data_IF_191457776607
#
_entry.id   IF_191457776607
#
_cell.length_a   1.000
_cell.length_b   1.000
_cell.length_c   1.000
_cell.angle_alpha   90.00
_cell.angle_beta   90.00
_cell.angle_gamma   90.00
#
_symmetry.space_group_name_H-M   'P 1'
#
loop_
_entity.id
_entity.type
_entity.pdbx_description
1 polymer ?
#
# COMPACT_ATOMS: atom_id res chain seq x y z
N UNK A 1 37.90 37.10 14.51
CA UNK A 1 38.09 35.77 15.03
C UNK A 1 36.88 35.61 15.26
N UNK A 2 35.48 34.70 14.89
CA UNK A 2 35.30 33.25 15.16
C UNK A 2 34.62 33.21 16.61
N UNK A 3 33.48 32.75 16.74
CA UNK A 3 32.30 31.66 16.18
C UNK A 3 31.13 31.77 16.89
N UNK A 4 30.17 30.83 15.83
CA UNK A 4 28.66 30.87 16.58
C UNK A 4 28.47 30.23 17.65
N UNK A 5 27.60 30.09 18.40
CA UNK A 5 26.14 28.67 18.48
C UNK A 5 25.63 29.12 18.94
N UNK A 6 23.95 28.85 18.51
CA UNK A 6 23.54 28.17 18.76
C UNK A 6 22.59 27.57 20.15
N UNK A 7 21.40 27.71 20.31
CA UNK A 7 20.69 26.94 21.13
C UNK A 7 19.08 27.06 20.53
N UNK A 8 18.91 27.09 18.92
CA UNK A 8 17.16 26.75 18.39
C UNK A 8 17.08 25.34 18.59
N UNK A 9 16.56 24.89 19.53
CA UNK A 9 16.45 23.35 19.79
C UNK A 9 15.10 22.75 21.09
N UNK A 10 13.90 23.89 20.82
CA UNK A 10 13.21 23.35 22.30
C UNK A 10 11.81 23.75 21.35
N UNK A 11 11.63 23.81 20.27
CA UNK A 11 10.28 23.93 19.07
C UNK A 11 10.07 22.96 17.92
N UNK A 12 11.19 21.26 18.45
CA UNK A 12 10.62 20.80 17.79
C UNK A 12 10.39 19.36 18.05
N UNK A 13 10.10 19.07 19.46
CA UNK A 13 10.18 17.77 20.24
C UNK A 13 7.92 17.91 20.47
N UNK A 14 7.46 18.61 20.46
CA UNK A 14 6.03 18.66 20.99
C UNK A 14 5.17 18.07 19.84
N UNK A 15 5.52 18.22 18.66
CA UNK A 15 4.59 17.80 17.29
C UNK A 15 4.40 16.12 17.49
N UNK A 16 5.86 15.14 17.73
CA UNK A 16 5.80 13.95 17.60
C UNK A 16 5.06 13.02 18.81
N UNK A 17 4.70 13.58 20.02
CA UNK A 17 4.01 12.82 21.15
C UNK A 17 2.57 12.82 20.80
N UNK A 18 1.97 13.01 19.61
CA UNK A 18 0.55 12.95 20.13
C UNK A 18 0.41 11.55 18.66
N UNK A 19 0.63 11.19 18.35
CA UNK A 19 0.65 9.71 17.28
C UNK A 19 0.84 8.28 18.06
N UNK A 20 1.95 8.96 19.10
CA UNK A 20 2.37 7.36 19.67
C UNK A 20 1.51 6.26 20.93
N UNK A 21 0.71 7.82 21.37
CA UNK A 21 -0.39 7.68 22.57
C UNK A 21 -1.13 6.60 22.56
N UNK A 22 -1.46 6.24 21.00
CA UNK A 22 -2.69 4.71 21.37
C UNK A 22 -1.92 3.46 21.29
N UNK A 23 -0.51 3.46 21.53
CA UNK A 23 -0.31 2.17 20.83
C UNK A 23 0.64 1.34 22.39
N UNK A 24 0.25 2.22 23.67
CA UNK A 24 1.45 1.96 24.22
C UNK A 24 1.26 2.40 25.84
N UNK A 25 -0.50 1.97 25.85
CA UNK A 25 -0.59 2.32 27.71
C UNK A 25 -1.12 1.02 27.73
N UNK A 26 -0.52 -0.06 28.57
CA UNK A 26 -1.11 -0.92 29.53
C UNK A 26 -0.62 -0.60 30.92
N UNK A 27 -1.69 0.18 31.02
CA UNK A 27 -2.13 0.81 31.90
C UNK A 27 -3.74 1.23 32.47
N UNK A 28 -4.54 0.35 33.45
CA UNK A 28 -5.64 0.85 33.93
C UNK A 28 -6.80 1.85 33.12
N UNK A 29 -7.66 1.29 32.50
CA UNK A 29 -9.30 1.80 32.11
C UNK A 29 -10.07 0.42 32.48
N UNK A 30 -10.54 0.12 33.41
CA UNK A 30 -11.88 -0.80 33.37
C UNK A 30 -12.85 -1.20 32.20
N UNK A 31 -12.42 -1.16 31.02
CA UNK A 31 -13.57 -1.69 29.85
C UNK A 31 -12.44 -2.08 28.63
N UNK A 32 -11.42 -2.51 28.67
CA UNK A 32 -10.72 -3.17 27.92
C UNK A 32 -11.10 -4.31 27.47
N UNK A 33 -11.42 -4.71 26.56
CA UNK A 33 -11.96 -5.94 25.92
C UNK A 33 -10.11 -6.60 25.38
N UNK A 34 -9.39 -7.22 26.64
CA UNK A 34 -7.99 -8.08 26.11
C UNK A 34 -8.18 -9.04 25.26
N UNK A 35 -8.12 -8.65 24.11
CA UNK A 35 -8.11 -9.24 22.69
C UNK A 35 -6.74 -10.72 23.23
N UNK A 36 -6.93 -11.97 22.90
CA UNK A 36 -6.12 -12.56 22.70
C UNK A 36 -4.71 -12.78 22.46
N UNK A 37 -3.48 -12.16 22.70
CA UNK A 37 -2.07 -12.39 22.02
C UNK A 37 -2.38 -13.01 20.49
N UNK A 38 -1.96 -12.47 19.75
CA UNK A 38 -1.68 -12.86 18.26
C UNK A 38 -3.24 -12.47 17.45
N UNK A 39 -3.90 -11.59 18.30
CA UNK A 39 -4.64 -11.48 17.42
C UNK A 39 -5.25 -10.28 16.24
N UNK A 40 -5.78 -10.65 15.05
CA UNK A 40 -5.78 -9.38 13.80
C UNK A 40 -6.95 -8.68 14.57
N UNK A 41 -7.18 -7.39 14.99
CA UNK A 41 -8.17 -6.32 15.12
C UNK A 41 -8.65 -5.41 14.61
N UNK A 42 -10.19 -5.49 13.97
CA UNK A 42 -10.76 -4.52 13.14
C UNK A 42 -11.82 -3.72 13.84
N UNK A 43 -12.16 -2.43 13.54
CA UNK A 43 -13.16 -1.40 14.12
C UNK A 43 -14.06 -0.97 13.02
N UNK A 44 -15.34 -1.29 12.81
CA UNK A 44 -15.78 -0.69 11.65
C UNK A 44 -17.38 -0.61 12.02
N UNK A 45 -18.08 0.03 11.04
CA UNK A 45 -19.68 0.45 11.34
C UNK A 45 -20.29 -0.20 10.34
N UNK A 46 -19.85 -0.61 8.98
CA UNK A 46 -20.13 -1.71 8.23
C UNK A 46 -21.23 -2.45 8.73
N UNK A 47 -22.41 -2.50 8.03
CA UNK A 47 -23.70 -3.49 8.26
C UNK A 47 -23.35 -5.61 7.70
N UNK A 48 -22.58 -4.91 6.35
CA UNK A 48 -22.48 -6.39 6.21
C UNK A 48 -20.69 -6.24 5.82
N UNK A 49 -20.29 -7.88 6.18
CA UNK A 49 -18.72 -7.64 6.10
C UNK A 49 -18.82 -9.11 5.24
N UNK A 50 -17.82 -8.79 4.34
CA UNK A 50 -16.70 -9.86 4.00
C UNK A 50 -15.06 -10.37 4.25
N UNK A 51 -14.39 -11.08 4.72
CA UNK A 51 -13.50 -11.10 5.33
C UNK A 51 -13.38 -12.52 4.39
N UNK A 52 -11.90 -12.28 3.90
CA UNK A 52 -11.01 -13.63 3.14
C UNK A 52 -9.90 -13.81 3.95
N UNK A 53 -9.22 -14.97 4.27
CA UNK A 53 -8.22 -15.56 4.94
C UNK A 53 -8.10 -16.92 4.59
N UNK A 54 -6.39 -16.95 4.95
CA UNK A 54 -5.96 -18.45 4.83
C UNK A 54 -5.13 -18.68 5.95
N UNK A 55 -4.44 -19.54 6.97
CA UNK A 55 -3.38 -19.44 7.60
C UNK A 55 -3.87 -20.68 8.56
N UNK A 56 -3.57 -20.78 10.03
CA UNK A 56 -3.83 -22.34 10.46
C UNK A 56 -4.84 -22.68 10.76
N UNK A 57 -5.22 -24.01 10.96
CA UNK A 57 -6.72 -24.39 11.15
C UNK A 57 -7.38 -23.76 12.53
N UNK A 58 -6.30 -23.51 13.26
CA UNK A 58 -7.56 -22.83 14.46
C UNK A 58 -7.83 -21.23 14.62
N UNK A 59 -7.92 -20.76 13.50
CA UNK A 59 -8.81 -19.77 12.95
C UNK A 59 -9.62 -19.63 13.41
N UNK A 60 -10.24 -18.40 14.24
CA UNK A 60 -11.58 -18.51 14.86
C UNK A 60 -11.86 -16.60 14.32
N UNK A 61 -12.88 -15.85 13.57
CA UNK A 61 -13.33 -15.22 13.31
C UNK A 61 -14.42 -14.55 14.84
N UNK A 62 -14.18 -13.51 15.51
CA UNK A 62 -15.01 -13.29 16.17
C UNK A 62 -15.78 -12.18 15.89
N UNK A 63 -17.06 -11.97 15.43
CA UNK A 63 -17.95 -10.88 15.04
C UNK A 63 -18.12 -9.51 15.71
N UNK A 64 -17.64 -9.93 16.98
CA UNK A 64 -18.22 -8.93 17.70
C UNK A 64 -19.83 -8.84 18.52
N UNK A 65 -20.39 -9.52 18.19
CA UNK A 65 -22.08 -9.53 18.70
C UNK A 65 -22.17 -11.02 19.10
N UNK A 66 -20.95 -11.76 19.64
CA UNK A 66 -21.46 -13.05 20.45
C UNK A 66 -21.20 -14.45 19.64
N UNK A 67 -21.22 -13.86 17.91
CA UNK A 67 -21.41 -14.93 17.35
C UNK A 67 -19.46 -15.10 16.74
N UNK A 68 -19.37 -16.15 16.31
CA UNK A 68 -17.95 -16.47 15.66
C UNK A 68 -17.98 -17.67 14.72
N UNK A 69 -16.87 -18.11 13.95
CA UNK A 69 -16.64 -18.45 12.70
C UNK A 69 -15.29 -19.15 12.65
N UNK A 70 -15.73 -20.67 12.28
CA UNK A 70 -14.34 -21.07 12.17
C UNK A 70 -14.00 -21.61 11.07
N UNK A 71 -12.84 -21.74 10.83
CA UNK A 71 -12.50 -22.00 9.26
C UNK A 71 -12.86 -22.86 8.50
N UNK A 72 -13.52 -24.07 9.12
CA UNK A 72 -14.46 -24.65 8.31
C UNK A 72 -15.37 -24.56 7.72
N UNK A 73 -15.86 -23.62 8.28
CA UNK A 73 -17.27 -22.35 7.89
C UNK A 73 -17.12 -21.96 6.75
N UNK A 74 -16.10 -21.48 6.54
CA UNK A 74 -15.84 -20.69 4.95
C UNK A 74 -16.39 -21.16 4.09
N UNK A 75 -16.74 -20.27 3.09
CA UNK A 75 -16.70 -20.54 1.42
C UNK A 75 -15.09 -20.72 0.70
N UNK A 76 -15.11 -22.06 0.17
CA UNK A 76 -13.68 -21.87 -0.22
C UNK A 76 -13.90 -21.12 -1.99
N UNK A 77 -12.99 -19.59 -1.74
CA UNK A 77 -12.67 -19.06 -3.25
C UNK A 77 -11.94 -20.12 -5.10
N UNK A 78 -10.62 -19.88 -4.27
CA UNK A 78 -9.97 -20.70 -4.93
C UNK A 78 -8.60 -21.32 -3.98
N UNK A 79 -7.84 -22.17 -4.21
CA UNK A 79 -6.80 -22.99 -3.44
C UNK A 79 -5.93 -21.65 -2.75
N UNK A 80 -5.50 -21.08 -4.22
CA UNK A 80 -5.14 -19.44 -3.93
C UNK A 80 -5.36 -18.34 -3.04
N UNK A 81 -6.45 -18.14 -2.59
CA UNK A 81 -7.29 -16.77 -2.58
C UNK A 81 -7.55 -16.73 -0.75
N UNK A 82 -8.15 -18.29 -0.12
CA UNK A 82 -8.34 -18.61 0.88
C UNK A 82 -9.62 -19.15 1.47
N UNK A 83 -10.17 -18.73 2.55
CA UNK A 83 -11.53 -19.25 2.95
C UNK A 83 -12.39 -17.58 2.95
N UNK A 84 -13.73 -17.81 2.20
CA UNK A 84 -13.93 -16.21 2.44
C UNK A 84 -15.73 -16.71 3.36
N UNK A 85 -15.67 -15.88 4.42
CA UNK A 85 -16.51 -15.32 5.60
C UNK A 85 -17.71 -14.24 5.34
N UNK A 86 -18.93 -14.48 5.28
CA UNK A 86 -19.87 -13.66 5.80
C UNK A 86 -20.40 -12.89 6.92
N UNK A 87 -20.74 -11.68 7.15
CA UNK A 87 -21.64 -11.41 8.60
C UNK A 87 -21.95 -10.70 8.38
N UNK A 88 -23.71 -10.35 8.56
CA UNK A 88 -24.88 -9.22 8.31
C UNK A 88 -24.62 -8.91 9.72
N UNK A 89 -24.91 -7.60 10.16
CA UNK A 89 -25.63 -7.37 11.52
C UNK A 89 -27.19 -7.03 10.74
N UNK A 90 -27.81 -6.42 12.26
CA UNK A 90 -29.19 -5.96 11.84
C UNK A 90 -29.43 -4.50 11.80
N UNK A 91 -28.07 -4.12 12.05
CA UNK A 91 -28.22 -2.75 11.62
C UNK A 91 -26.83 -1.91 12.01
N UNK A 92 -26.28 -1.33 10.72
CA UNK A 92 -24.96 -0.25 10.92
C UNK A 92 -24.51 0.28 12.34
N UNK A 93 -23.73 -0.10 13.21
CA UNK A 93 -22.91 -0.06 14.43
C UNK A 93 -21.35 0.32 14.14
N UNK A 94 -20.80 0.73 15.61
CA UNK A 94 -19.61 0.81 15.74
C UNK A 94 -19.20 -0.68 16.08
N UNK A 95 -18.46 -1.41 15.66
CA UNK A 95 -18.24 -3.10 15.70
C UNK A 95 -16.63 -3.16 15.86
N UNK A 96 -16.42 -3.81 16.63
CA UNK A 96 -14.98 -4.32 17.06
C UNK A 96 -15.22 -6.20 16.61
N UNK A 97 -13.95 -6.57 15.27
CA UNK A 97 -13.93 -7.65 15.04
C UNK A 97 -12.72 -7.80 15.60
N UNK A 98 -12.81 -9.23 16.40
CA UNK A 98 -11.30 -9.94 16.06
C UNK A 98 -10.98 -11.24 15.91
N UNK A 99 -9.93 -11.50 15.60
CA UNK A 99 -9.51 -12.99 14.95
C UNK A 99 -8.11 -13.21 15.49
N UNK A 100 -8.68 -14.63 15.94
CA UNK A 100 -7.46 -15.49 17.09
C UNK A 100 -6.85 -16.57 15.58
N UNK A 101 -5.64 -16.61 16.00
CA UNK A 101 -4.82 -17.99 15.16
C UNK A 101 -3.85 -17.75 14.32
N UNK A 102 -2.91 -18.26 13.33
CA UNK A 102 -2.07 -17.62 12.59
C UNK A 102 -2.64 -17.57 11.09
N UNK A 103 -2.66 -16.00 11.02
CA UNK A 103 -3.52 -15.65 9.38
C UNK A 103 -1.80 -15.27 8.77
N UNK A 104 -2.03 -15.84 7.70
CA UNK A 104 -1.15 -15.92 6.30
C UNK A 104 -1.42 -14.91 5.21
N UNK A 105 -2.77 -14.93 5.06
CA UNK A 105 -3.25 -14.17 4.03
C UNK A 105 -4.83 -13.61 4.69
N UNK A 106 -4.58 -11.83 4.20
CA UNK A 106 -5.98 -11.39 4.97
C UNK A 106 -6.62 -10.60 3.81
N UNK A 107 -7.57 -10.25 3.28
CA UNK A 107 -8.48 -9.65 2.87
C UNK A 107 -9.52 -9.26 3.20
N UNK A 108 -9.83 -7.87 3.51
CA UNK A 108 -10.57 -7.29 4.32
C UNK A 108 -11.18 -5.63 3.89
N UNK A 109 -11.06 -5.91 2.40
CA UNK A 109 -11.33 -5.12 1.64
C UNK A 109 -12.97 -4.40 1.90
N UNK A 110 -13.25 -2.73 1.66
CA UNK A 110 -14.81 -2.35 1.37
C UNK A 110 -15.13 -2.78 2.57
N UNK A 111 -14.92 -2.52 3.63
CA UNK A 111 -15.59 -3.09 5.03
C UNK A 111 -15.54 -1.76 6.17
N UNK A 112 -16.01 -0.71 5.66
CA UNK A 112 -15.21 0.55 6.26
C UNK A 112 -14.56 0.65 7.35
N UNK A 113 -13.66 -0.32 7.31
CA UNK A 113 -12.52 0.12 8.78
C UNK A 113 -11.71 1.23 8.85
N UNK A 114 -11.94 1.31 9.88
CA UNK A 114 -11.51 2.30 11.10
C UNK A 114 -10.56 1.95 11.60
N UNK A 115 -10.14 1.13 11.79
CA UNK A 115 -9.05 0.06 12.93
C UNK A 115 -8.61 -1.05 11.87
N UNK A 116 -7.01 -1.25 11.66
CA UNK A 116 -7.01 -2.29 11.28
C UNK A 116 -5.74 -2.78 12.00
N UNK A 117 -5.04 -3.92 13.17
CA UNK A 117 -4.25 -4.18 13.93
C UNK A 117 -3.99 -5.20 13.26
N UNK A 118 -3.08 -5.48 13.16
CA UNK A 118 -1.98 -6.93 12.44
C UNK A 118 -0.64 -7.00 13.41
N UNK A 119 -0.33 -6.21 14.29
CA UNK A 119 0.94 -6.35 14.89
C UNK A 119 1.51 -7.91 15.12
N UNK A 120 0.33 -8.62 15.28
CA UNK A 120 0.83 -9.73 16.41
C UNK A 120 1.22 -11.12 15.38
N UNK A 121 0.70 -10.74 13.86
CA UNK A 121 0.50 -11.68 12.78
C UNK A 121 1.61 -11.31 11.80
N UNK A 122 2.83 -12.00 12.68
CA UNK A 122 4.24 -11.56 12.12
C UNK A 122 4.48 -12.48 10.50
N UNK A 123 3.48 -13.47 10.67
CA UNK A 123 3.75 -14.62 9.76
C UNK A 123 2.76 -14.17 8.57
N UNK A 124 2.16 -12.89 8.70
CA UNK A 124 1.50 -12.18 7.39
C UNK A 124 2.53 -12.07 6.08
N UNK A 125 1.70 -13.11 5.14
CA UNK A 125 2.78 -12.75 3.37
C UNK A 125 1.85 -11.93 2.68
N UNK A 126 0.34 -12.26 2.47
CA UNK A 126 -0.55 -11.15 2.24
C UNK A 126 -1.54 -10.13 2.91
N UNK A 127 -1.53 -9.13 2.51
CA UNK A 127 -2.57 -7.86 3.07
C UNK A 127 -3.79 -7.27 1.95
N UNK A 128 -4.53 -7.70 1.94
CA UNK A 128 -5.30 -6.28 1.24
C UNK A 128 -6.37 -5.78 2.27
N UNK A 129 -6.59 -4.51 2.44
CA UNK A 129 -7.26 -3.61 2.97
C UNK A 129 -7.45 -2.58 2.24
N UNK A 130 -7.85 -2.71 0.95
CA UNK A 130 -8.07 -1.12 0.46
C UNK A 130 -9.59 -1.06 0.57
N UNK A 131 -10.19 0.23 0.05
CA UNK A 131 -11.33 0.98 0.54
C UNK A 131 -11.85 0.79 1.54
N UNK A 132 -11.10 1.51 2.18
CA UNK A 132 -11.40 1.64 4.06
C UNK A 132 -11.54 2.87 4.33
N UNK A 133 -11.44 3.34 5.51
CA UNK A 133 -11.34 4.60 5.98
C UNK A 133 -10.33 4.44 6.66
N UNK A 134 -9.42 3.79 6.89
CA UNK A 134 -8.11 3.69 7.88
C UNK A 134 -7.07 5.36 7.66
N UNK A 135 -6.54 5.78 8.91
CA UNK A 135 -6.16 6.64 8.87
C UNK A 135 -4.70 6.92 8.78
N UNK A 136 -4.28 5.54 9.69
CA UNK A 136 -3.02 4.77 9.72
C UNK A 136 -2.89 3.45 9.66
N UNK A 137 -2.01 2.95 9.14
CA UNK A 137 -1.55 1.71 9.04
C UNK A 137 -0.68 0.89 9.35
N UNK A 138 0.02 0.37 10.51
CA UNK A 138 1.21 0.15 11.04
C UNK A 138 1.54 -1.68 10.39
N UNK A 139 2.36 -2.02 9.62
CA UNK A 139 2.68 -3.14 9.51
C UNK A 139 4.35 -3.66 9.64
N UNK A 140 5.14 -3.02 10.25
CA UNK A 140 6.32 -2.73 10.91
C UNK A 140 6.68 -4.01 11.50
N UNK A 141 5.61 -5.32 11.86
CA UNK A 141 6.14 -6.18 12.82
C UNK A 141 5.96 -7.04 11.59
N UNK A 142 5.41 -7.22 9.98
CA UNK A 142 4.59 -8.32 9.36
C UNK A 142 5.53 -8.09 8.18
N UNK A 143 7.23 -8.28 8.79
CA UNK A 143 8.12 -8.85 7.55
C UNK A 143 7.97 -9.48 6.54
N UNK A 144 7.35 -10.46 6.70
CA UNK A 144 7.24 -11.63 5.97
C UNK A 144 6.09 -11.00 4.64
N UNK A 145 5.44 -9.93 4.74
CA UNK A 145 4.59 -9.59 3.59
C UNK A 145 5.23 -9.25 2.39
N UNK A 146 4.57 -9.96 1.32
CA UNK A 146 5.29 -9.91 -0.13
C UNK A 146 4.20 -9.31 -0.97
N UNK A 147 2.93 -8.97 -0.44
CA UNK A 147 1.31 -8.25 -1.51
C UNK A 147 1.15 -7.43 -0.46
N UNK A 148 1.09 -6.41 -0.43
CA UNK A 148 -0.19 -5.13 0.41
C UNK A 148 -0.88 -4.55 -0.91
N UNK A 149 -1.81 -4.51 -0.71
CA UNK A 149 -2.83 -3.39 -1.28
C UNK A 149 -3.77 -2.74 0.03
N UNK A 150 -3.57 -1.90 -0.37
CA UNK A 150 -4.39 -0.75 1.16
C UNK A 150 -4.73 0.77 0.25
N UNK A 151 -4.90 0.43 -1.19
CA UNK A 151 -5.79 1.78 -1.93
C UNK A 151 -6.83 2.23 -1.50
N UNK A 152 -7.38 3.49 -1.54
CA UNK A 152 -8.31 4.29 -1.36
C UNK A 152 -9.15 4.02 0.32
N UNK A 153 -7.28 4.49 0.52
CA UNK A 153 -7.63 5.11 2.38
C UNK A 153 -7.21 6.50 2.54
N UNK A 154 -7.54 7.02 3.71
CA UNK A 154 -7.03 8.22 4.17
C UNK A 154 -5.78 8.62 4.90
N UNK A 155 -5.00 6.98 4.24
CA UNK A 155 -3.42 6.87 4.78
C UNK A 155 -3.28 8.40 5.15
N UNK A 156 -2.50 9.17 5.91
CA UNK A 156 -1.55 10.28 6.24
C UNK A 156 -0.25 9.93 6.23
N UNK A 157 0.01 8.70 7.10
CA UNK A 157 1.57 7.96 7.22
C UNK A 157 1.28 6.76 6.71
N UNK A 158 2.81 6.49 5.85
CA UNK A 158 3.31 5.14 5.13
C UNK A 158 4.48 4.60 5.42
N UNK A 159 4.70 3.79 5.86
CA UNK A 159 6.35 3.28 5.63
C UNK A 159 5.87 1.65 6.04
N UNK A 160 6.65 1.65 5.19
CA UNK A 160 7.19 -0.28 4.38
C UNK A 160 8.46 -0.35 4.31
N UNK A 161 9.00 0.48 5.70
CA UNK A 161 10.49 -0.18 5.49
C UNK A 161 11.48 -0.91 6.01
N UNK A 162 10.20 -1.52 7.24
CA UNK A 162 10.32 -2.93 7.43
C UNK A 162 9.93 -3.99 6.87
N UNK A 163 9.55 -3.95 5.26
CA UNK A 163 8.47 -4.89 4.32
C UNK A 163 9.84 -5.29 3.55
N UNK A 164 10.71 -5.86 3.65
CA UNK A 164 12.07 -5.71 2.80
C UNK A 164 11.65 -6.85 1.69
N UNK A 165 10.71 -7.79 2.21
CA UNK A 165 10.08 -9.26 0.97
C UNK A 165 8.51 -8.45 0.55
N UNK A 166 8.48 -7.47 0.57
CA UNK A 166 7.00 -6.69 -0.47
C UNK A 166 8.34 -6.75 -2.38
N UNK A 167 6.89 -7.84 -3.00
CA UNK A 167 6.84 -7.94 -4.18
C UNK A 167 6.00 -6.84 -5.04
N UNK A 168 4.99 -7.03 -4.77
CA UNK A 168 3.88 -6.13 -4.83
C UNK A 168 3.05 -5.36 -4.09
N UNK A 169 3.15 -3.62 -4.57
CA UNK A 169 2.10 -2.51 -3.39
C UNK A 169 1.15 -2.03 -4.12
N UNK A 170 -0.08 -1.86 -3.91
CA UNK A 170 -1.11 -1.43 -4.54
C UNK A 170 -1.47 -0.06 -3.35
N UNK A 171 -0.86 1.00 -3.62
CA UNK A 171 -1.00 2.05 -2.63
C UNK A 171 -2.24 3.41 -2.68
N UNK A 172 -2.28 3.12 -4.26
CA UNK A 172 -2.80 4.45 -4.82
C UNK A 172 -4.56 5.14 -3.86
N UNK A 173 -4.53 6.03 -4.17
CA UNK A 173 -5.52 7.27 -3.69
C UNK A 173 -5.77 7.19 -2.14
N UNK A 174 -4.67 7.12 -1.60
CA UNK A 174 -3.93 7.38 -0.62
C UNK A 174 -3.83 8.82 -0.33
N UNK A 175 -3.71 9.82 0.94
CA UNK A 175 -3.73 11.11 1.15
C UNK A 175 -2.29 11.61 1.49
N UNK A 176 -1.07 10.29 1.61
CA UNK A 176 0.32 10.62 1.45
C UNK A 176 0.54 11.60 0.74
N UNK A 177 1.47 12.72 0.80
CA UNK A 177 2.43 12.77 0.12
C UNK A 177 3.92 12.60 -0.26
N UNK A 178 4.35 11.66 -0.05
CA UNK A 178 5.45 10.87 -0.42
C UNK A 178 5.49 9.45 -0.10
N UNK A 179 6.15 8.90 -0.68
CA UNK A 179 6.57 7.22 -0.67
C UNK A 179 7.90 6.72 -0.86
N UNK A 180 8.09 6.05 0.08
CA UNK A 180 9.76 5.66 0.17
C UNK A 180 9.48 3.88 -0.14
N UNK A 181 10.11 3.80 -1.04
CA UNK A 181 10.22 2.41 -1.16
C UNK A 181 11.80 1.63 -1.41
N UNK A 182 12.74 2.83 -0.70
CA UNK A 182 14.12 2.60 -0.93
C UNK A 182 14.79 0.93 -0.31
N UNK A 183 13.83 0.75 0.67
CA UNK A 183 14.17 -0.58 1.41
C UNK A 183 13.57 -1.66 0.76
N UNK A 184 12.34 -1.90 -0.02
CA UNK A 184 11.70 -2.45 -1.25
C UNK A 184 12.30 -3.28 -2.30
N UNK A 185 13.26 -3.74 -2.17
CA UNK A 185 14.25 -4.25 -3.33
C UNK A 185 13.57 -5.55 -3.81
N UNK A 186 12.81 -5.77 -3.81
CA UNK A 186 12.42 -7.23 -4.23
C UNK A 186 11.21 -6.70 -5.10
N UNK A 187 10.66 -5.49 -5.30
CA UNK A 187 9.36 -4.76 -5.53
C UNK A 187 9.74 -5.32 -7.05
N UNK A 188 8.84 -5.41 -7.83
CA UNK A 188 8.13 -5.87 -8.90
C UNK A 188 7.11 -4.91 -9.36
N UNK A 189 6.15 -4.66 -8.79
CA UNK A 189 4.76 -4.26 -8.98
C UNK A 189 4.46 -3.01 -8.08
N UNK A 190 4.64 -1.95 -8.78
CA UNK A 190 4.03 -0.70 -7.72
C UNK A 190 3.12 0.04 -8.41
N UNK A 191 2.22 0.14 -7.72
CA UNK A 191 0.74 1.25 -8.18
C UNK A 191 0.42 2.15 -6.92
N UNK A 192 0.70 3.22 -7.09
CA UNK A 192 0.80 4.18 -6.57
C UNK A 192 -0.07 5.96 -7.38
N UNK A 193 -0.62 5.32 -8.02
CA UNK A 193 -2.04 6.53 -8.91
C UNK A 193 -2.74 6.81 -7.98
N UNK A 194 -3.35 8.19 -8.32
CA UNK A 194 -4.25 8.99 -7.98
C UNK A 194 -3.89 9.16 -6.57
N UNK A 195 -2.27 9.71 -6.40
CA UNK A 195 -2.07 10.37 -5.05
C UNK A 195 -1.46 11.58 -4.92
N UNK A 196 -1.17 12.26 -4.08
CA UNK A 196 -0.73 13.50 -4.00
C UNK A 196 1.14 13.87 -4.54
N UNK A 197 1.89 12.76 -4.95
CA UNK A 197 2.88 12.72 -4.95
C UNK A 197 3.75 13.24 -6.29
N UNK A 198 4.48 13.84 -5.61
CA UNK A 198 5.55 15.14 -6.61
C UNK A 198 7.09 14.36 -7.53
N UNK A 199 7.32 13.27 -6.32
CA UNK A 199 8.56 12.84 -6.36
C UNK A 199 8.62 10.65 -5.97
N UNK A 200 8.76 10.69 -7.20
CA UNK A 200 9.06 9.04 -6.37
C UNK A 200 10.61 8.55 -7.21
N UNK A 201 11.35 7.99 -5.93
CA UNK A 201 12.71 7.43 -6.45
C UNK A 201 12.31 5.34 -6.27
N UNK A 202 12.87 5.26 -7.56
CA UNK A 202 12.08 4.00 -7.78
C UNK A 202 13.68 3.37 -8.00
N UNK A 203 15.11 3.75 -7.82
CA UNK A 203 16.67 3.30 -8.55
C UNK A 203 17.05 2.11 -7.18
N UNK A 204 16.60 1.90 -6.14
CA UNK A 204 16.45 1.13 -5.55
C UNK A 204 16.17 -0.47 -5.89
N UNK A 205 14.81 -0.01 -6.51
CA UNK A 205 13.70 -1.13 -7.02
C UNK A 205 14.40 -1.96 -8.45
N UNK A 206 15.51 -2.38 -8.25
CA UNK A 206 16.34 -2.86 -9.93
C UNK A 206 15.39 -3.94 -10.28
N UNK A 207 14.21 -5.04 -9.51
CA UNK A 207 13.43 -5.98 -9.85
C UNK A 207 12.41 -5.66 -10.35
N UNK A 208 12.07 -3.76 -10.93
CA UNK A 208 10.82 -3.49 -10.89
C UNK A 208 10.40 -3.98 -12.34
N UNK A 209 9.32 -4.23 -12.57
CA UNK A 209 8.51 -4.76 -13.70
C UNK A 209 7.37 -3.70 -14.34
N UNK A 210 6.34 -3.94 -13.30
CA UNK A 210 5.33 -2.29 -13.67
C UNK A 210 5.43 -1.36 -13.06
N UNK A 211 5.12 -0.11 -13.26
CA UNK A 211 4.98 1.57 -12.78
C UNK A 211 3.93 2.23 -12.88
N UNK A 212 2.99 1.95 -12.54
CA UNK A 212 1.77 2.79 -12.32
C UNK A 212 2.00 4.41 -11.20
N UNK A 213 2.15 5.34 -12.57
CA UNK A 213 1.80 6.51 -11.01
C UNK A 213 0.54 7.88 -12.12
N UNK A 214 0.10 7.23 -12.58
CA UNK A 214 -1.33 7.78 -13.08
C UNK A 214 -2.12 8.64 -12.15
N UNK A 215 -2.61 9.95 -12.84
CA UNK A 215 -3.28 11.37 -12.20
C UNK A 215 -2.29 11.38 -10.67
N UNK A 216 -1.08 11.87 -10.74
CA UNK A 216 -0.62 12.44 -9.51
C UNK A 216 0.11 13.57 -9.97
N UNK A 217 1.25 14.30 -9.28
CA UNK A 217 1.62 15.28 -9.52
C UNK A 217 3.12 15.09 -10.21
N UNK A 218 4.01 13.92 -10.80
CA UNK A 218 5.10 14.12 -10.98
C UNK A 218 5.28 15.00 -12.28
N UNK A 219 6.64 15.37 -12.10
CA UNK A 219 7.25 16.91 -12.78
C UNK A 219 8.33 15.60 -13.62
N UNK A 220 9.04 15.34 -12.82
CA UNK A 220 10.01 14.20 -13.45
C UNK A 220 10.11 12.73 -12.68
N UNK A 221 10.71 11.65 -13.60
CA UNK A 221 10.97 10.69 -13.36
C UNK A 221 12.13 9.38 -13.66
N UNK A 222 13.18 9.12 -13.35
CA UNK A 222 13.91 8.00 -13.59
C UNK A 222 14.17 6.89 -13.52
N UNK A 223 14.24 6.39 -14.60
CA UNK A 223 13.86 4.38 -14.37
C UNK A 223 15.24 3.79 -15.22
N UNK A 224 16.41 4.56 -15.21
CA UNK A 224 17.57 4.13 -15.71
C UNK A 224 18.08 3.17 -14.82
N UNK A 225 18.05 2.46 -13.54
CA UNK A 225 17.77 1.54 -12.39
C UNK A 225 16.92 0.29 -12.44
N UNK A 226 15.84 0.64 -13.36
CA UNK A 226 14.92 -0.39 -13.84
C UNK A 226 15.00 -1.58 -14.58
N UNK A 227 16.09 -2.41 -15.46
CA UNK A 227 16.43 -2.68 -16.47
C UNK A 227 15.19 -3.77 -17.11
N UNK A 228 14.30 -4.49 -15.91
CA UNK A 228 13.56 -5.21 -16.18
C UNK A 228 12.14 -4.59 -16.40
N UNK A 229 12.01 -3.15 -16.24
CA UNK A 229 10.71 -2.63 -16.31
C UNK A 229 10.19 -2.98 -17.63
N UNK A 230 8.96 -3.13 -17.60
CA UNK A 230 8.12 -3.63 -19.12
C UNK A 230 7.02 -3.11 -19.00
N UNK A 231 6.10 -1.81 -18.26
CA UNK A 231 5.06 -1.27 -18.29
C UNK A 231 5.18 -0.21 -17.20
N UNK A 232 5.12 1.05 -18.30
CA UNK A 232 4.96 2.37 -17.34
C UNK A 232 4.04 3.05 -17.86
N UNK A 233 3.21 3.48 -16.61
CA UNK A 233 1.82 4.15 -16.92
C UNK A 233 2.12 5.67 -15.73
N UNK A 234 2.49 6.73 -16.70
CA UNK A 234 2.34 7.99 -16.18
C UNK A 234 1.65 8.92 -16.35
N UNK A 235 0.35 8.65 -16.78
CA UNK A 235 -0.29 9.46 -17.37
C UNK A 235 -1.23 10.55 -16.36
N UNK A 236 -1.82 11.25 -17.22
CA UNK A 236 -2.21 12.40 -16.29
C UNK A 236 -1.48 13.20 -14.78
N UNK A 237 -0.17 13.53 -15.08
CA UNK A 237 0.76 14.21 -14.46
C UNK A 237 0.88 15.41 -15.05
N UNK A 238 2.07 15.87 -14.33
CA UNK A 238 2.52 17.51 -14.69
C UNK A 238 3.98 17.56 -15.52
N UNK A 239 4.34 15.93 -16.54
CA UNK A 239 5.54 16.21 -17.20
C UNK A 239 5.49 17.12 -18.36
N UNK A 240 6.08 17.55 -18.40
CA UNK A 240 6.38 18.62 -19.75
C UNK A 240 6.75 17.89 -21.13
N UNK A 241 7.27 18.29 -22.32
CA UNK A 241 7.26 17.86 -23.36
C UNK A 241 9.15 17.36 -23.11
N UNK A 242 10.02 18.40 -22.62
CA UNK A 242 11.53 18.59 -21.69
C UNK A 242 11.43 17.27 -21.01
N UNK A 243 10.63 16.86 -19.82
CA UNK A 243 10.62 16.16 -19.19
C UNK A 243 10.54 14.51 -19.12
N UNK A 244 9.65 14.07 -20.17
CA UNK A 244 9.23 13.35 -21.56
C UNK A 244 10.20 12.81 -21.62
N UNK A 245 11.17 13.57 -22.76
CA UNK A 245 11.64 13.48 -23.64
C UNK A 245 13.18 12.57 -22.86
N UNK A 246 13.62 13.64 -21.83
CA UNK A 246 14.25 12.99 -20.22
C UNK A 246 13.69 11.77 -19.91
N UNK A 247 12.96 11.22 -19.67
CA UNK A 247 12.38 10.18 -19.52
C UNK A 247 12.46 9.15 -20.15
N UNK A 248 12.62 9.40 -21.55
CA UNK A 248 12.63 8.20 -22.78
C UNK A 248 13.64 8.09 -23.25
N UNK A 249 14.66 8.82 -22.51
CA UNK A 249 16.48 8.60 -22.51
C UNK A 249 16.74 8.03 -22.03
N UNK A 250 16.16 7.43 -20.58
CA UNK A 250 16.15 6.54 -19.29
C UNK A 250 15.58 5.48 -19.78
N UNK A 251 14.48 5.57 -20.62
CA UNK A 251 13.92 3.98 -20.28
C UNK A 251 14.95 3.03 -21.12
N UNK A 252 14.76 1.98 -20.24
CA UNK A 252 15.44 0.23 -20.96
C UNK A 252 15.53 -0.18 -22.29
N UNK A 253 16.69 -0.27 -22.64
CA UNK A 253 16.85 -1.34 -24.00
C UNK A 253 15.87 -1.90 -23.84
N UNK A 254 14.84 -2.32 -24.60
CA UNK A 254 13.59 -3.95 -24.72
C UNK A 254 13.82 -4.13 -26.19
N UNK A 255 14.36 -5.42 -26.29
CA UNK A 255 12.95 -6.46 -27.55
C UNK A 255 12.60 -5.61 -28.26
N UNK A 256 12.49 -5.80 -29.72
CA UNK A 256 11.33 -4.92 -30.88
C UNK A 256 10.17 -5.38 -29.93
N UNK A 257 9.30 -3.89 -29.55
CA UNK A 257 7.41 -3.84 -28.82
C UNK A 257 7.88 -4.73 -27.26
N UNK A 258 9.22 -4.96 -26.89
CA UNK A 258 9.16 -5.49 -25.41
C UNK A 258 8.18 -4.78 -24.02
N UNK A 259 8.16 -3.39 -24.43
CA UNK A 259 7.99 -2.43 -23.49
C UNK A 259 6.94 -1.37 -23.95
N UNK A 260 5.76 -1.14 -22.83
CA UNK A 260 4.60 -0.54 -22.87
C UNK A 260 4.77 0.41 -22.11
N UNK A 261 4.68 1.77 -23.28
CA UNK A 261 4.46 3.01 -22.12
C UNK A 261 3.09 3.79 -22.45
N UNK A 262 2.40 4.75 -21.06
CA UNK A 262 1.07 5.21 -21.51
C UNK A 262 1.68 7.03 -20.67
N UNK A 263 1.67 7.83 -21.29
CA UNK A 263 1.81 9.35 -21.38
C UNK A 263 0.69 10.40 -21.46
N UNK A 264 -0.59 9.85 -21.57
CA UNK A 264 -1.76 10.79 -22.08
C UNK A 264 -2.16 11.60 -20.70
N UNK A 265 -2.50 12.61 -21.06
CA UNK A 265 -3.35 13.99 -20.07
C UNK A 265 -1.94 14.49 -19.56
N UNK A 266 -0.38 14.19 -19.59
CA UNK A 266 0.57 15.13 -19.41
C UNK A 266 0.31 16.56 -20.17
N UNK A 267 1.34 17.49 -19.54
CA UNK A 267 0.88 19.28 -20.72
C UNK A 267 2.23 18.59 -21.72
N UNK A 268 3.35 18.07 -21.99
CA UNK A 268 3.83 17.47 -22.84
C UNK A 268 3.80 16.84 -23.99
N UNK A 269 2.73 15.95 -23.82
CA UNK A 269 2.33 14.69 -23.97
C UNK A 269 2.10 14.70 -25.90
N UNK A 270 1.85 16.19 -26.21
CA UNK A 270 1.66 16.47 -27.66
C UNK A 270 2.61 16.45 -28.14
N UNK A 271 3.52 16.94 -27.68
CA UNK A 271 5.14 17.67 -28.03
C UNK A 271 6.70 16.94 -28.18
N UNK A 272 6.28 15.99 -27.30
CA UNK A 272 7.35 15.33 -26.89
C UNK A 272 8.01 14.14 -28.43
N UNK A 273 9.04 14.28 -28.48
CA UNK A 273 9.70 13.24 -29.47
C UNK A 273 9.60 11.97 -29.18
N UNK A 274 8.25 11.07 -29.37
CA UNK A 274 8.08 9.39 -29.41
C UNK A 274 9.44 8.71 -30.29
N UNK A 275 10.05 9.23 -31.15
CA UNK A 275 11.18 7.94 -31.62
C UNK A 275 11.62 7.99 -30.62
N UNK A 276 12.21 8.62 -29.65
CA UNK A 276 13.43 8.35 -28.74
C UNK A 276 12.90 7.03 -27.84
N UNK A 277 11.70 6.88 -27.55
CA UNK A 277 11.36 5.82 -27.09
C UNK A 277 10.85 4.16 -27.64
N UNK A 278 10.47 4.67 -28.83
CA UNK A 278 10.31 3.59 -29.75
C UNK A 278 11.83 2.81 -30.72
N UNK A 279 12.14 3.57 -30.40
CA UNK A 279 14.07 3.29 -31.00
C UNK A 279 14.52 2.57 -29.78
N UNK A 280 14.40 2.42 -28.20
CA UNK A 280 14.41 1.40 -27.41
C UNK A 280 13.44 0.29 -27.36
N UNK A 281 12.42 -0.09 -28.59
CA UNK A 281 11.40 -0.58 -28.40
C UNK A 281 10.60 -0.71 -27.16
N UNK A 282 9.73 0.67 -27.08
CA UNK A 282 8.92 1.02 -26.14
C UNK A 282 7.52 1.35 -27.17
N UNK A 283 6.38 0.72 -26.72
CA UNK A 283 4.90 1.14 -27.54
C UNK A 283 4.32 2.06 -26.38
N UNK A 284 3.91 2.94 -27.33
CA UNK A 284 2.58 4.12 -26.69
C UNK A 284 1.33 3.47 -26.58
N UNK A 285 0.61 2.60 -25.34
CA UNK A 285 -0.64 1.99 -25.39
C UNK A 285 -1.20 3.00 -24.24
N UNK A 286 -2.44 2.49 -24.42
CA UNK A 286 -3.49 3.06 -23.67
C UNK A 286 -3.75 1.96 -22.42
N UNK A 287 -2.91 2.31 -21.79
CA UNK A 287 -3.20 1.21 -19.87
C UNK A 287 -3.75 1.88 -19.09
N UNK A 288 -5.02 1.17 -19.21
CA UNK A 288 -5.97 1.21 -17.97
C UNK A 288 -5.29 0.66 -16.71
N UNK A 289 -6.22 1.24 -15.19
CA UNK A 289 -5.62 0.50 -13.95
C UNK A 289 -5.04 -0.59 -13.55
#
# INVERSE_FOLDING_TARGET
MRNERSTSKTRSLVWVLTVLLAFNLKACNNNQVDYPEGSIIMTTTAKELRIVLSGSDDITIHWGDGKKSNLNEGTLLNFNEGMEFSHTYSFAAKRTIYITGKVEKLRCDNMQLTVLDVSQNVELTSLNCSDNHLTALDMSRNTALTTLACNNNPLTTFDVSKNTALEELIFGGNQSAALDVSRNTALKYLTCSDTQITHLDVSANTALLNLHICSSQITKLEVNKNPDLKVLCVRRNQLTASALNDLFYKLPEKESHGGAISISGNPGARDCDRSIAEKKGWVFANLHR
#
